data_IF_419342557860
#
_entry.id   IF_419342557860
#
_cell.length_a   1.000
_cell.length_b   1.000
_cell.length_c   1.000
_cell.angle_alpha   90.00
_cell.angle_beta   90.00
_cell.angle_gamma   90.00
#
_symmetry.space_group_name_H-M   'P 1'
#
loop_
_entity.id
_entity.type
_entity.pdbx_description
1 polymer ?
#
# COMPACT_ATOMS: atom_id res chain seq x y z
N UNK A 1 -15.91 -4.85 4.77
CA UNK A 1 -14.70 -5.39 3.73
C UNK A 1 -13.96 -5.93 4.84
N UNK A 2 -13.27 -4.87 5.59
CA UNK A 2 -12.47 -5.71 6.45
C UNK A 2 -13.04 -6.51 8.04
N UNK A 3 -14.84 -6.35 8.53
CA UNK A 3 -15.08 -6.99 8.80
C UNK A 3 -15.43 -8.41 8.66
N UNK A 4 -16.40 -8.46 7.43
CA UNK A 4 -16.45 -9.60 6.52
C UNK A 4 -15.07 -10.51 6.69
N UNK A 5 -13.53 -9.75 6.31
CA UNK A 5 -12.71 -11.00 6.50
C UNK A 5 -12.42 -10.95 7.74
N UNK A 6 -12.86 -10.67 8.99
CA UNK A 6 -12.14 -10.95 10.54
C UNK A 6 -13.25 -12.01 10.28
N UNK A 7 -14.95 -12.23 10.11
CA UNK A 7 -15.40 -12.84 10.28
C UNK A 7 -15.70 -14.43 9.37
N UNK A 8 -14.80 -13.90 8.33
CA UNK A 8 -14.23 -15.23 7.56
C UNK A 8 -13.09 -15.55 7.44
N UNK A 9 -12.20 -15.21 8.82
CA UNK A 9 -10.81 -15.82 9.41
C UNK A 9 -9.73 -14.97 8.22
N UNK A 10 -9.85 -14.72 7.18
CA UNK A 10 -9.27 -14.26 5.93
C UNK A 10 -8.04 -13.44 6.57
N UNK A 11 -8.26 -12.79 7.42
CA UNK A 11 -7.27 -11.93 7.91
C UNK A 11 -7.60 -12.18 9.85
N UNK A 12 -6.18 -11.94 10.52
CA UNK A 12 -6.15 -11.74 11.81
C UNK A 12 -6.12 -10.32 12.49
N UNK A 13 -6.69 -10.56 13.83
CA UNK A 13 -7.31 -9.59 14.33
C UNK A 13 -5.23 -8.34 14.25
N UNK A 14 -4.38 -8.78 14.51
CA UNK A 14 -3.28 -7.76 13.77
C UNK A 14 -3.16 -7.60 12.82
N UNK A 15 -3.41 -8.51 11.61
CA UNK A 15 -3.54 -8.15 9.97
C UNK A 15 -4.59 -7.07 10.13
N UNK A 16 -5.80 -6.92 10.37
CA UNK A 16 -7.14 -6.03 10.43
C UNK A 16 -6.29 -4.66 11.14
N UNK A 17 -5.93 -4.86 12.22
CA UNK A 17 -5.36 -3.55 13.43
C UNK A 17 -4.66 -3.28 12.12
N UNK A 18 -3.71 -3.55 11.64
CA UNK A 18 -2.37 -2.78 10.31
C UNK A 18 -2.96 -2.77 9.35
N UNK A 19 -3.99 -2.86 8.96
CA UNK A 19 -4.67 -2.55 7.92
C UNK A 19 -5.34 -1.37 8.11
N UNK A 20 -6.30 -1.31 9.29
CA UNK A 20 -7.15 -0.01 9.30
C UNK A 20 -6.21 1.39 9.93
N UNK A 21 -4.70 1.15 9.68
CA UNK A 21 -4.12 2.16 10.04
C UNK A 21 -3.17 2.31 8.65
N UNK A 22 -3.55 2.13 7.59
CA UNK A 22 -3.67 2.43 6.16
C UNK A 22 -3.60 3.92 5.85
N UNK A 23 -2.96 5.04 5.30
CA UNK A 23 -3.77 6.02 4.96
C UNK A 23 -3.68 6.45 4.14
N UNK A 24 -4.37 5.54 2.96
CA UNK A 24 -5.15 5.45 1.67
C UNK A 24 -4.92 4.59 0.99
N UNK A 25 -6.53 3.73 0.31
CA UNK A 25 -6.39 2.86 -0.60
C UNK A 25 -6.75 3.14 -1.86
N UNK A 26 -5.79 2.79 -2.71
CA UNK A 26 -6.41 3.17 -3.89
C UNK A 26 -6.86 1.95 -5.16
N UNK A 27 -7.64 1.99 -5.57
CA UNK A 27 -8.26 0.95 -6.23
C UNK A 27 -7.87 1.53 -7.91
N UNK A 28 -7.19 0.79 -9.31
CA UNK A 28 -6.95 1.02 -9.86
C UNK A 28 -6.53 -0.02 -11.01
N UNK A 29 -6.54 0.29 -12.50
CA UNK A 29 -6.58 -0.83 -13.74
C UNK A 29 -4.75 -0.29 -13.96
N UNK A 30 -3.85 -1.42 -14.27
CA UNK A 30 -2.67 -0.93 -14.76
C UNK A 30 -2.99 -0.94 -16.34
N UNK A 31 -2.83 -0.13 -17.04
CA UNK A 31 -2.91 0.28 -18.90
C UNK A 31 -2.14 -0.49 -19.27
N UNK A 32 -1.58 -1.20 -18.86
CA UNK A 32 -0.75 -1.85 -20.19
C UNK A 32 -0.82 -3.60 -20.52
N UNK A 33 -1.67 -3.87 -19.33
CA UNK A 33 -2.57 -5.22 -19.17
C UNK A 33 -3.75 -5.49 -18.72
N UNK A 34 -4.20 -4.39 -18.35
CA UNK A 34 -5.76 -4.43 -17.95
C UNK A 34 -5.66 -4.87 -16.54
N UNK A 35 -4.28 -5.36 -16.25
CA UNK A 35 -4.60 -6.05 -14.54
C UNK A 35 -5.19 -4.82 -13.38
N UNK A 36 -6.14 -5.54 -12.46
CA UNK A 36 -6.45 -4.71 -11.45
C UNK A 36 -5.34 -4.75 -10.33
N UNK A 37 -4.88 -3.25 -9.93
CA UNK A 37 -4.18 -3.15 -9.26
C UNK A 37 -4.91 -2.27 -7.54
N UNK A 38 -4.45 -2.67 -6.77
CA UNK A 38 -4.89 -2.20 -5.00
C UNK A 38 -3.65 -1.39 -4.65
N UNK A 39 -3.48 0.07 -4.20
CA UNK A 39 -2.21 0.61 -3.83
C UNK A 39 -2.67 0.96 -1.99
N UNK A 40 -1.59 0.56 -1.41
CA UNK A 40 -1.64 0.86 0.17
C UNK A 40 -1.18 2.45 0.20
N UNK A 41 -1.28 3.02 0.36
CA UNK A 41 -0.76 4.72 0.39
C UNK A 41 -0.38 4.69 1.83
N UNK A 42 1.02 5.14 2.18
CA UNK A 42 1.45 6.35 3.30
C UNK A 42 2.04 7.18 3.07
N UNK A 43 1.89 8.31 4.14
CA UNK A 43 2.32 9.40 3.45
C UNK A 43 2.94 9.93 4.58
N UNK A 44 4.00 10.90 4.36
CA UNK A 44 4.98 11.14 5.77
C UNK A 44 5.80 12.23 5.03
N UNK A 45 6.24 13.38 6.16
CA UNK A 45 6.61 14.69 5.49
C UNK A 45 8.03 14.45 5.12
N UNK A 46 8.99 13.42 5.63
CA UNK A 46 9.98 12.40 4.94
C UNK A 46 10.34 11.25 5.13
N UNK A 47 9.71 10.62 3.61
CA UNK A 47 9.56 9.12 3.63
C UNK A 47 11.26 8.25 3.93
N UNK A 48 10.67 7.42 4.62
CA UNK A 48 12.35 6.86 5.60
C UNK A 48 11.69 5.01 5.09
N UNK A 49 12.96 4.46 5.72
CA UNK A 49 12.57 3.32 5.39
C UNK A 49 11.35 2.09 5.84
N UNK A 50 10.75 2.64 7.13
CA UNK A 50 9.81 1.98 7.69
C UNK A 50 8.46 2.71 7.20
N UNK A 51 8.52 3.90 6.52
CA UNK A 51 7.27 4.22 5.72
C UNK A 51 7.28 2.59 4.58
N UNK A 52 8.53 2.67 3.93
CA UNK A 52 8.33 1.78 2.82
C UNK A 52 7.98 0.26 3.52
N UNK A 53 8.27 -0.39 4.72
CA UNK A 53 8.32 -1.51 4.73
C UNK A 53 6.93 -1.30 5.37
N UNK A 54 6.04 -0.35 5.97
CA UNK A 54 4.33 -0.68 6.07
C UNK A 54 4.07 -0.74 5.07
N UNK A 55 4.48 0.06 3.84
CA UNK A 55 3.58 0.51 2.40
C UNK A 55 3.76 -1.25 2.09
N UNK A 56 4.63 -2.09 2.04
CA UNK A 56 5.08 -2.93 1.63
C UNK A 56 3.94 -4.52 1.94
N UNK A 57 4.35 -4.14 3.38
CA UNK A 57 3.41 -5.20 3.94
C UNK A 57 2.05 -4.94 3.64
N UNK A 58 1.23 -3.47 3.97
CA UNK A 58 -0.12 -3.36 3.82
C UNK A 58 -0.22 -4.08 2.41
N UNK A 59 0.18 -3.26 1.65
CA UNK A 59 0.25 -4.22 -0.25
C UNK A 59 -0.27 -5.29 -0.28
N UNK A 60 0.26 -6.41 0.69
CA UNK A 60 0.22 -7.97 0.67
C UNK A 60 -0.86 -8.24 1.26
N UNK A 61 -1.29 -7.43 2.05
CA UNK A 61 -2.84 -7.76 3.02
C UNK A 61 -3.72 -7.26 2.12
N UNK A 62 -3.40 -6.21 1.84
CA UNK A 62 -4.57 -5.72 0.55
C UNK A 62 -4.86 -6.55 -0.45
N UNK A 63 -3.25 -6.97 -1.53
CA UNK A 63 -4.04 -7.45 -2.55
C UNK A 63 -4.50 -9.26 -2.02
N UNK A 64 -4.12 -9.92 -1.04
CA UNK A 64 -5.02 -11.26 -0.64
C UNK A 64 -6.41 -10.57 -0.30
N UNK A 65 -6.85 -9.95 0.52
CA UNK A 65 -7.69 -9.31 0.41
C UNK A 65 -8.99 -8.90 -0.78
N UNK A 66 -8.31 -8.09 -1.38
CA UNK A 66 -9.40 -7.79 -2.92
C UNK A 66 -9.16 -9.23 -3.54
N UNK A 67 -8.44 -9.88 -3.86
CA UNK A 67 -8.26 -10.74 -5.04
C UNK A 67 -9.24 -12.11 -4.34
N UNK A 68 -9.31 -12.29 -2.90
CA UNK A 68 -10.50 -12.96 -2.49
C UNK A 68 -11.89 -12.31 -2.66
N UNK A 69 -12.17 -11.17 -2.35
CA UNK A 69 -13.66 -10.51 -2.25
C UNK A 69 -13.89 -10.22 -3.42
N UNK A 70 -13.28 -10.25 -4.54
CA UNK A 70 -13.23 -10.28 -6.15
C UNK A 70 -13.49 -11.66 -6.95
N UNK A 71 -12.67 -12.51 -6.52
CA UNK A 71 -13.10 -13.59 -7.02
C UNK A 71 -11.59 -13.67 -8.04
N UNK A 72 -10.86 -12.42 -8.40
CA UNK A 72 -9.98 -12.44 -9.50
C UNK A 72 -8.81 -11.77 -9.25
N UNK A 73 -7.61 -12.25 -9.52
CA UNK A 73 -6.14 -12.04 -9.56
C UNK A 73 -6.06 -10.09 -9.10
N UNK A 74 -6.02 -9.99 -7.81
CA UNK A 74 -5.73 -8.14 -7.87
C UNK A 74 -4.16 -8.33 -7.33
N UNK A 75 -3.28 -7.31 -8.02
CA UNK A 75 -1.87 -6.65 -7.42
C UNK A 75 -1.79 -6.15 -6.78
N UNK A 76 -1.46 -6.33 -5.21
CA UNK A 76 -0.79 -5.27 -4.10
C UNK A 76 -0.04 -4.49 -4.51
N UNK A 77 0.42 -2.97 -4.51
CA UNK A 77 0.93 -2.32 -4.59
C UNK A 77 1.41 -1.35 -3.61
N UNK A 78 2.57 -1.11 -2.97
CA UNK A 78 2.75 -0.46 -1.91
C UNK A 78 3.44 0.80 -2.52
N UNK A 79 2.88 2.31 -1.79
CA UNK A 79 3.02 3.86 -2.31
C UNK A 79 3.88 4.40 -0.82
N UNK A 80 4.36 5.28 -1.20
CA UNK A 80 4.78 6.45 -0.23
C UNK A 80 5.05 7.52 -0.93
N UNK A 81 4.03 8.79 -0.38
CA UNK A 81 3.88 10.23 -0.45
C UNK A 81 4.57 10.78 0.23
N UNK A 82 5.25 11.80 -0.31
CA UNK A 82 6.41 12.28 0.99
C UNK A 82 6.88 13.62 0.52
N UNK A 83 7.39 15.06 0.65
CA UNK A 83 7.94 15.86 0.73
C UNK A 83 9.44 15.35 0.21
N UNK A 84 10.24 14.40 0.18
CA UNK A 84 11.67 13.76 0.46
C UNK A 84 11.66 12.78 0.74
N UNK A 85 12.84 11.63 0.21
CA UNK A 85 12.45 10.14 0.61
C UNK A 85 14.17 10.63 1.37
N UNK A 86 14.36 9.30 2.30
CA UNK A 86 15.69 9.21 2.36
C UNK A 86 16.63 8.24 1.74
N UNK A 87 17.88 8.15 1.27
CA UNK A 87 18.42 7.34 0.70
C UNK A 87 18.40 5.70 0.77
N UNK A 88 17.65 5.24 2.10
CA UNK A 88 17.44 4.18 2.98
C UNK A 88 15.71 3.95 2.15
N UNK A 89 15.17 4.84 1.85
CA UNK A 89 13.93 4.47 1.23
C UNK A 89 13.66 4.09 0.31
N UNK A 90 14.69 4.92 -0.50
CA UNK A 90 15.11 4.86 -2.15
C UNK A 90 15.15 3.25 -2.23
N UNK A 91 16.36 2.95 -1.79
CA UNK A 91 17.42 1.65 -1.92
C UNK A 91 16.24 0.83 -1.81
N UNK A 92 15.19 0.93 -0.69
CA UNK A 92 14.63 -0.42 0.19
C UNK A 92 13.25 -0.27 -1.06
N UNK A 93 12.41 0.49 -1.34
CA UNK A 93 11.28 0.77 -1.94
C UNK A 93 11.51 -0.01 -3.97
N UNK A 94 13.15 0.03 -4.06
CA UNK A 94 13.32 -0.24 -5.65
C UNK A 94 13.18 -1.74 -5.36
N UNK A 95 14.05 -2.37 -3.92
CA UNK A 95 14.18 -3.85 -3.60
C UNK A 95 12.64 -4.26 -3.96
N UNK A 96 11.62 -3.61 -3.08
CA UNK A 96 10.47 -3.99 -2.55
C UNK A 96 9.24 -3.62 -3.92
N UNK A 97 9.67 -2.85 -4.72
CA UNK A 97 8.66 -2.31 -5.84
C UNK A 97 8.18 -1.49 -4.81
N UNK A 98 8.23 -0.74 -4.16
CA UNK A 98 6.66 0.17 -3.67
C UNK A 98 7.44 1.89 -4.33
N UNK A 99 6.38 2.32 -4.48
CA UNK A 99 6.31 3.27 -5.29
C UNK A 99 6.31 4.65 -4.46
N UNK A 100 7.35 5.83 -4.87
CA UNK A 100 7.81 7.19 -4.42
C UNK A 100 6.80 7.98 -4.99
N UNK A 101 6.20 8.70 -4.02
CA UNK A 101 5.47 9.96 -5.06
C UNK A 101 6.31 11.06 -4.22
N UNK A 102 6.86 12.13 -4.60
CA UNK A 102 7.18 13.36 -4.26
C UNK A 102 5.96 14.24 -4.29
N UNK A 103 5.05 15.37 -3.76
CA UNK A 103 4.76 16.04 -3.93
C UNK A 103 5.44 17.47 -3.13
N UNK A 104 5.01 18.72 -4.19
CA UNK A 104 5.52 19.89 -4.09
C UNK A 104 4.65 20.81 -2.32
N UNK A 105 5.90 22.08 -1.78
CA UNK A 105 5.18 22.70 -0.90
C UNK A 105 4.72 23.98 -1.71
N UNK A 106 3.57 23.70 -2.00
CA UNK A 106 2.68 25.33 -2.66
C UNK A 106 2.92 25.51 -0.91
N UNK A 107 3.90 26.94 -0.93
CA UNK A 107 3.87 27.78 0.22
C UNK A 107 2.76 28.90 -0.66
N UNK A 108 1.85 29.25 0.39
CA UNK A 108 0.67 29.94 -0.11
C UNK A 108 0.98 30.96 0.99
#
# INVERSE_FOLDING_TARGET
>A
MLDEAEEKGYLTAPEISDLSQVEGVIEAIRRSDTQPVVLAVEVSAVGDRVDVERAARRAVLLQRLYTRHRGSGVVGIGSVAARQFTQGARKLASARGVLLKTFPIKLR
#
